data_IF_680672801153
#
_entry.id   IF_680672801153
#
_cell.length_a   1.000
_cell.length_b   1.000
_cell.length_c   1.000
_cell.angle_alpha   90.00
_cell.angle_beta   90.00
_cell.angle_gamma   90.00
#
_symmetry.space_group_name_H-M   'P 1'
#
loop_
_entity.id
_entity.type
_entity.pdbx_description
1 polymer ?
#
# COMPACT_ATOMS: atom_id res chain seq x y z
N UNK A 1 42.58 -61.01 -12.77
CA UNK A 1 41.95 -61.52 -14.00
C UNK A 1 41.78 -60.43 -15.06
N UNK A 2 42.43 -60.11 -15.65
CA UNK A 2 42.81 -60.04 -17.44
C UNK A 2 41.49 -59.00 -17.81
N UNK A 3 41.91 -57.70 -19.09
CA UNK A 3 43.40 -57.29 -19.21
C UNK A 3 42.98 -55.79 -19.78
N UNK A 4 43.44 -54.50 -19.57
CA UNK A 4 44.75 -53.97 -20.26
C UNK A 4 43.63 -53.40 -22.02
N UNK A 5 44.00 -52.31 -22.57
CA UNK A 5 44.77 -51.15 -22.50
C UNK A 5 44.62 -50.86 -23.64
N UNK A 6 45.09 -49.21 -23.52
CA UNK A 6 45.42 -48.13 -24.57
C UNK A 6 44.96 -47.68 -25.78
N UNK A 7 44.79 -46.35 -25.95
CA UNK A 7 44.70 -45.60 -27.01
C UNK A 7 45.56 -45.79 -28.16
N UNK A 8 45.20 -44.88 -29.26
CA UNK A 8 46.34 -43.80 -29.80
C UNK A 8 46.05 -44.27 -31.35
N UNK A 9 45.71 -43.42 -32.26
CA UNK A 9 46.32 -42.91 -33.45
C UNK A 9 46.15 -44.11 -34.40
N UNK A 10 45.54 -43.49 -35.75
CA UNK A 10 45.36 -42.13 -36.64
C UNK A 10 44.79 -42.52 -38.16
N UNK A 11 44.43 -41.37 -38.55
CA UNK A 11 44.62 -40.97 -39.95
C UNK A 11 44.51 -41.74 -41.06
N UNK A 12 43.24 -41.57 -42.37
CA UNK A 12 43.54 -41.66 -43.42
C UNK A 12 42.27 -41.09 -44.03
N UNK A 13 42.40 -40.16 -45.05
CA UNK A 13 41.34 -38.95 -45.47
C UNK A 13 41.00 -39.64 -47.06
N UNK A 14 39.86 -38.70 -47.33
CA UNK A 14 39.39 -38.61 -48.63
C UNK A 14 38.20 -40.47 -49.05
N UNK A 15 36.97 -39.42 -49.53
CA UNK A 15 36.45 -39.58 -50.94
C UNK A 15 35.19 -39.55 -50.71
N UNK A 16 34.40 -38.98 -51.65
CA UNK A 16 33.27 -39.03 -53.07
C UNK A 16 32.20 -39.26 -52.27
N UNK A 17 31.45 -38.20 -52.45
CA UNK A 17 29.55 -38.04 -52.71
C UNK A 17 28.81 -39.88 -53.05
N UNK A 18 27.87 -39.80 -52.31
CA UNK A 18 26.37 -40.62 -52.94
C UNK A 18 25.59 -39.62 -52.30
N UNK A 19 24.76 -39.72 -53.81
CA UNK A 19 23.70 -38.72 -53.80
C UNK A 19 22.27 -39.71 -53.07
N UNK A 20 21.90 -39.47 -51.81
CA UNK A 20 20.78 -40.13 -51.10
C UNK A 20 19.74 -38.89 -50.75
N UNK A 21 18.07 -39.35 -51.57
CA UNK A 21 17.20 -38.30 -51.95
C UNK A 21 16.98 -37.59 -50.51
N UNK A 22 15.92 -36.36 -50.90
CA UNK A 22 15.56 -35.71 -49.58
C UNK A 22 14.73 -36.22 -48.56
N UNK A 23 15.33 -36.12 -47.44
CA UNK A 23 13.99 -36.89 -46.42
C UNK A 23 12.95 -36.47 -46.40
N UNK A 24 12.19 -36.47 -46.32
CA UNK A 24 10.13 -36.54 -45.99
C UNK A 24 10.52 -34.98 -44.82
N UNK A 25 9.36 -33.76 -45.71
CA UNK A 25 8.92 -33.03 -45.04
C UNK A 25 9.18 -33.16 -43.72
N UNK A 26 9.74 -32.51 -43.10
CA UNK A 26 10.16 -32.27 -41.85
C UNK A 26 8.79 -31.49 -41.66
N UNK A 27 7.82 -32.57 -40.82
CA UNK A 27 6.30 -32.12 -40.27
C UNK A 27 6.37 -30.67 -39.68
N UNK A 28 5.65 -29.43 -39.94
CA UNK A 28 6.08 -28.11 -39.04
C UNK A 28 5.81 -28.24 -37.76
N UNK A 29 6.24 -28.02 -36.84
CA UNK A 29 6.14 -27.98 -35.39
C UNK A 29 4.67 -27.88 -35.43
N UNK A 30 4.00 -28.36 -34.87
CA UNK A 30 2.59 -28.24 -34.37
C UNK A 30 2.98 -27.26 -33.79
N UNK A 31 1.86 -26.12 -34.28
CA UNK A 31 2.23 -24.75 -33.85
C UNK A 31 1.44 -24.92 -32.49
N UNK A 32 2.57 -24.97 -31.67
CA UNK A 32 1.54 -25.46 -30.24
C UNK A 32 0.45 -24.23 -29.72
N UNK A 33 -0.61 -25.25 -28.90
CA UNK A 33 -1.74 -24.58 -29.46
C UNK A 33 -1.57 -23.19 -28.23
N UNK A 34 -1.52 -22.21 -28.80
CA UNK A 34 -1.53 -20.78 -28.14
C UNK A 34 -2.59 -20.59 -27.00
N UNK A 35 -2.02 -20.73 -25.80
CA UNK A 35 -3.22 -20.66 -24.83
C UNK A 35 -3.14 -19.48 -23.90
N UNK A 36 -4.04 -18.73 -23.90
CA UNK A 36 -4.89 -18.01 -23.07
C UNK A 36 -4.88 -17.85 -21.92
N UNK A 37 -4.39 -17.17 -20.91
CA UNK A 37 -4.33 -17.46 -19.26
C UNK A 37 -5.46 -16.25 -19.05
N UNK A 38 -6.71 -16.71 -18.76
CA UNK A 38 -7.91 -15.39 -18.65
C UNK A 38 -7.72 -14.90 -17.33
N UNK A 39 -7.65 -13.84 -16.68
CA UNK A 39 -7.90 -12.77 -15.41
C UNK A 39 -9.12 -12.09 -15.32
N UNK A 40 -9.40 -13.00 -13.98
CA UNK A 40 -10.90 -12.10 -13.93
C UNK A 40 -10.98 -11.42 -12.10
N UNK A 41 -11.59 -10.78 -11.92
CA UNK A 41 -11.89 -10.87 -10.45
C UNK A 41 -12.33 -11.40 -9.69
N UNK A 42 -11.32 -12.36 -9.03
CA UNK A 42 -11.98 -13.85 -8.71
C UNK A 42 -13.30 -13.73 -7.59
N UNK A 43 -13.26 -12.46 -6.50
CA UNK A 43 -14.37 -12.40 -5.97
C UNK A 43 -15.77 -11.90 -6.68
N UNK A 44 -15.68 -11.01 -7.96
CA UNK A 44 -16.96 -11.03 -8.93
C UNK A 44 -16.79 -9.63 -8.80
N UNK A 45 -17.85 -9.20 -9.60
CA UNK A 45 -18.20 -7.54 -9.79
C UNK A 45 -19.60 -7.33 -9.78
N UNK A 46 -19.96 -6.06 -9.46
CA UNK A 46 -21.35 -5.54 -9.14
C UNK A 46 -22.03 -5.35 -10.10
N UNK A 47 -23.67 -5.63 -10.07
CA UNK A 47 -24.14 -5.55 -11.32
C UNK A 47 -24.16 -4.34 -12.36
N UNK A 48 -24.09 -3.29 -11.86
CA UNK A 48 -24.00 -2.08 -12.90
C UNK A 48 -22.53 -1.46 -12.47
N UNK A 49 -21.61 -1.50 -12.43
CA UNK A 49 -19.86 -1.59 -12.51
C UNK A 49 -19.67 -1.91 -13.71
N UNK A 50 -18.69 -0.85 -14.41
CA UNK A 50 -18.02 -1.52 -15.56
C UNK A 50 -16.82 -2.67 -15.45
N UNK A 51 -17.22 -4.05 -15.82
CA UNK A 51 -16.45 -5.31 -15.97
C UNK A 51 -15.41 -5.73 -16.49
N UNK A 52 -14.39 -5.29 -16.03
CA UNK A 52 -13.20 -6.04 -16.95
C UNK A 52 -12.15 -6.89 -16.72
N UNK A 53 -12.02 -8.09 -17.56
CA UNK A 53 -11.07 -9.36 -17.35
C UNK A 53 -9.54 -9.15 -18.49
N UNK A 54 -8.71 -9.84 -18.53
CA UNK A 54 -7.95 -9.89 -19.59
C UNK A 54 -7.52 -11.23 -20.07
N UNK A 55 -7.15 -11.44 -21.38
CA UNK A 55 -6.88 -12.99 -21.78
C UNK A 55 -5.28 -12.08 -22.26
N UNK A 56 -4.64 -13.24 -21.30
CA UNK A 56 -3.11 -12.76 -21.97
C UNK A 56 -2.12 -14.26 -22.64
N UNK A 57 -1.55 -13.71 -23.43
CA UNK A 57 -1.21 -14.56 -24.52
C UNK A 57 0.40 -14.98 -24.89
N UNK A 58 1.04 -16.16 -24.92
CA UNK A 58 2.94 -15.72 -25.43
C UNK A 58 2.68 -15.08 -26.63
N UNK A 59 2.11 -15.95 -27.58
CA UNK A 59 1.88 -15.38 -28.90
C UNK A 59 0.57 -14.41 -29.47
N UNK A 60 1.15 -13.23 -30.69
CA UNK A 60 -0.35 -12.51 -31.39
C UNK A 60 -1.55 -13.79 -31.28
N UNK A 61 -3.11 -12.89 -30.85
CA UNK A 61 -4.10 -13.89 -31.05
C UNK A 61 -5.27 -13.40 -31.31
N UNK A 62 -4.46 -12.62 -33.22
CA UNK A 62 -5.87 -11.74 -33.62
C UNK A 62 -6.88 -12.73 -33.83
N UNK A 63 -8.47 -11.91 -33.70
CA UNK A 63 -9.33 -12.51 -33.87
C UNK A 63 -9.69 -13.60 -33.07
N UNK A 64 -9.28 -13.49 -32.11
CA UNK A 64 -9.76 -14.43 -30.82
C UNK A 64 -11.00 -14.21 -30.51
N UNK A 65 -11.95 -14.99 -30.14
CA UNK A 65 -13.20 -14.64 -29.85
C UNK A 65 -13.68 -15.46 -28.42
N UNK A 66 -14.59 -14.73 -27.76
CA UNK A 66 -14.94 -15.41 -26.02
C UNK A 66 -16.35 -15.46 -25.81
N UNK A 67 -16.58 -16.47 -25.01
CA UNK A 67 -18.00 -16.36 -24.49
C UNK A 67 -18.15 -16.63 -23.34
N UNK A 68 -19.12 -15.70 -22.64
CA UNK A 68 -19.13 -15.80 -21.46
C UNK A 68 -20.27 -17.22 -21.07
N UNK A 69 -20.15 -17.84 -20.21
CA UNK A 69 -21.01 -19.26 -19.91
C UNK A 69 -21.37 -18.88 -18.06
N UNK A 70 -22.48 -19.42 -18.23
CA UNK A 70 -23.21 -19.41 -17.29
C UNK A 70 -24.62 -20.74 -16.98
N UNK A 71 -24.15 -21.81 -15.85
CA UNK A 71 -25.07 -22.91 -15.81
C UNK A 71 -24.81 -23.82 -17.18
N UNK A 72 -23.77 -23.66 -18.38
CA UNK A 72 -23.43 -24.40 -19.35
C UNK A 72 -23.82 -23.85 -20.30
N UNK A 73 -24.70 -22.40 -20.58
CA UNK A 73 -25.43 -21.96 -21.43
C UNK A 73 -24.80 -20.42 -21.65
N UNK A 74 -24.22 -20.30 -22.87
CA UNK A 74 -23.40 -19.29 -23.24
C UNK A 74 -24.64 -18.03 -23.57
N UNK A 75 -24.24 -17.10 -22.56
CA UNK A 75 -24.62 -15.59 -21.96
C UNK A 75 -24.50 -14.35 -22.52
N UNK A 76 -22.96 -14.76 -23.50
CA UNK A 76 -22.35 -13.61 -24.39
C UNK A 76 -21.34 -14.12 -25.03
N UNK A 77 -21.32 -13.19 -26.28
CA UNK A 77 -20.19 -13.65 -27.23
C UNK A 77 -19.89 -12.14 -27.41
N UNK A 78 -18.40 -12.54 -27.97
CA UNK A 78 -17.70 -11.39 -28.09
C UNK A 78 -16.38 -12.04 -29.07
N UNK A 79 -15.81 -10.74 -29.55
CA UNK A 79 -14.14 -10.53 -29.40
C UNK A 79 -13.54 -10.31 -28.67
N UNK A 80 -12.01 -10.43 -28.35
CA UNK A 80 -10.70 -9.98 -27.79
C UNK A 80 -10.52 -9.01 -28.61
N UNK A 81 -10.13 -7.29 -27.74
CA UNK A 81 -9.96 -6.11 -28.23
C UNK A 81 -8.86 -6.04 -28.75
N UNK A 82 -8.32 -4.94 -28.71
CA UNK A 82 -6.63 -4.72 -28.98
C UNK A 82 -5.66 -5.43 -28.04
N UNK A 83 -4.87 -5.72 -28.40
CA UNK A 83 -3.61 -5.96 -28.08
C UNK A 83 -3.00 -4.57 -27.08
N UNK A 84 -2.90 -4.78 -25.96
CA UNK A 84 -2.65 -3.64 -25.03
C UNK A 84 -1.21 -3.67 -24.67
N UNK A 85 -0.74 -4.67 -25.08
CA UNK A 85 1.06 -5.03 -25.02
C UNK A 85 1.03 -5.96 -24.13
N UNK A 86 2.78 -6.02 -23.64
CA UNK A 86 3.57 -6.82 -22.62
C UNK A 86 3.44 -6.76 -21.72
N UNK A 87 3.09 -7.77 -21.14
CA UNK A 87 3.13 -7.58 -19.13
C UNK A 87 4.19 -8.19 -18.93
N UNK A 88 4.32 -8.94 -19.05
CA UNK A 88 6.05 -9.76 -18.90
C UNK A 88 6.57 -10.44 -20.01
N UNK A 89 7.87 -11.34 -19.89
CA UNK A 89 8.62 -12.12 -20.69
C UNK A 89 7.55 -13.31 -21.18
N UNK A 90 7.22 -14.13 -20.50
CA UNK A 90 5.86 -15.18 -20.63
C UNK A 90 5.21 -14.40 -21.29
N UNK A 91 3.79 -12.76 -20.66
CA UNK A 91 2.84 -12.70 -21.48
C UNK A 91 3.16 -11.65 -22.39
N UNK A 92 3.07 -12.02 -23.53
CA UNK A 92 3.97 -10.94 -24.76
C UNK A 92 2.68 -9.83 -25.10
N UNK A 93 1.92 -10.74 -25.15
CA UNK A 93 -0.02 -9.82 -25.47
C UNK A 93 -0.90 -10.07 -24.76
N UNK A 94 -1.78 -8.89 -24.46
CA UNK A 94 -2.26 -8.69 -23.24
C UNK A 94 -3.90 -8.37 -23.89
N UNK A 95 -5.03 -8.75 -23.93
CA UNK A 95 -6.20 -8.21 -24.73
C UNK A 95 -7.52 -7.88 -23.73
N UNK A 96 -7.93 -6.67 -23.34
CA UNK A 96 -8.65 -6.50 -22.69
C UNK A 96 -10.15 -6.82 -23.00
N UNK A 97 -10.82 -7.61 -22.16
CA UNK A 97 -12.53 -8.35 -22.17
C UNK A 97 -13.49 -7.56 -21.47
N UNK A 98 -14.33 -6.31 -21.90
CA UNK A 98 -15.21 -5.84 -21.71
C UNK A 98 -16.34 -6.25 -21.31
N UNK A 99 -16.77 -6.77 -20.28
CA UNK A 99 -18.52 -7.29 -20.24
C UNK A 99 -19.59 -6.40 -19.59
N UNK A 100 -19.85 -5.51 -20.09
CA UNK A 100 -19.99 -4.64 -19.88
C UNK A 100 -21.54 -4.53 -20.47
N UNK A 101 -22.53 -4.35 -19.59
CA UNK A 101 -24.10 -5.15 -20.08
C UNK A 101 -24.59 -6.13 -19.28
N UNK A 102 -23.43 -7.21 -18.78
CA UNK A 102 -23.56 -8.48 -18.03
C UNK A 102 -23.93 -8.28 -16.96
N UNK A 103 -25.60 -7.74 -16.34
CA UNK A 103 -26.08 -7.54 -14.74
C UNK A 103 -26.49 -8.59 -14.41
N UNK A 104 -27.49 -9.43 -14.77
CA UNK A 104 -27.53 -10.74 -13.84
C UNK A 104 -26.65 -11.05 -12.80
N UNK A 105 -27.64 -11.83 -11.64
CA UNK A 105 -26.89 -12.13 -10.64
C UNK A 105 -26.51 -13.73 -11.47
N UNK A 106 -24.98 -13.61 -10.84
CA UNK A 106 -25.53 -15.78 -10.84
C UNK A 106 -23.13 -15.90 -10.63
N UNK A 107 -22.58 -17.25 -11.28
CA UNK A 107 -21.62 -17.23 -11.26
C UNK A 107 -21.12 -17.97 -12.94
N UNK A 108 -20.09 -17.19 -13.34
CA UNK A 108 -19.82 -16.97 -14.71
C UNK A 108 -18.20 -17.43 -15.15
N UNK A 109 -17.91 -17.80 -16.49
CA UNK A 109 -16.57 -18.36 -16.60
C UNK A 109 -16.65 -17.82 -18.02
N UNK A 110 -15.40 -16.89 -18.29
CA UNK A 110 -15.36 -16.77 -19.77
C UNK A 110 -14.19 -17.78 -20.25
N UNK A 111 -14.60 -18.28 -21.72
CA UNK A 111 -14.21 -19.17 -22.54
C UNK A 111 -13.73 -18.40 -23.96
N UNK A 112 -12.54 -18.58 -23.77
CA UNK A 112 -11.25 -18.05 -25.17
C UNK A 112 -11.21 -18.83 -26.31
N UNK A 113 -11.66 -18.65 -27.83
CA UNK A 113 -11.59 -20.05 -28.55
C UNK A 113 -10.98 -19.07 -29.47
N UNK A 114 -10.57 -19.80 -30.86
CA UNK A 114 -9.42 -19.44 -32.07
C UNK A 114 -8.47 -19.23 -31.78
N UNK A 115 -7.34 -18.19 -32.50
CA UNK A 115 -6.27 -18.28 -32.17
C UNK A 115 -5.83 -17.99 -30.83
N UNK A 116 -6.17 -18.33 -29.86
CA UNK A 116 -5.92 -18.70 -28.79
C UNK A 116 -7.27 -19.66 -27.84
N UNK A 117 -6.83 -20.17 -27.34
CA UNK A 117 -7.66 -21.00 -26.45
C UNK A 117 -7.13 -21.13 -24.83
N UNK A 118 -8.31 -20.96 -23.91
CA UNK A 118 -8.45 -20.33 -22.74
C UNK A 118 -9.63 -20.44 -21.37
N UNK A 119 -9.55 -20.71 -20.54
CA UNK A 119 -11.11 -20.39 -19.59
C UNK A 119 -10.43 -19.39 -18.25
N UNK A 120 -11.12 -18.86 -17.67
CA UNK A 120 -11.17 -18.35 -16.33
C UNK A 120 -11.78 -19.08 -15.70
N UNK A 121 -10.70 -18.93 -13.99
CA UNK A 121 -11.68 -19.20 -13.02
C UNK A 121 -13.38 -18.74 -12.70
N UNK A 122 -14.09 -19.63 -12.13
CA UNK A 122 -15.45 -19.05 -12.10
C UNK A 122 -15.00 -17.50 -11.51
N UNK A 123 -15.75 -16.66 -11.74
CA UNK A 123 -16.57 -14.95 -10.98
C UNK A 123 -17.81 -15.00 -10.83
N UNK A 124 -18.21 -13.98 -9.93
CA UNK A 124 -19.23 -14.22 -9.75
C UNK A 124 -20.27 -12.48 -9.99
N UNK A 125 -21.20 -11.94 -10.47
CA UNK A 125 -21.88 -11.25 -10.43
C UNK A 125 -23.10 -11.25 -8.62
N UNK A 126 -22.99 -9.93 -8.05
CA UNK A 126 -23.42 -10.07 -6.98
C UNK A 126 -23.52 -9.08 -6.20
N UNK A 127 -24.38 -8.76 -5.50
CA UNK A 127 -24.45 -7.15 -4.94
C UNK A 127 -23.04 -7.33 -3.95
N UNK A 128 -22.63 -6.00 -3.69
CA UNK A 128 -21.22 -5.66 -2.86
C UNK A 128 -21.60 -6.09 -1.19
N UNK A 129 -22.92 -5.80 -0.98
CA UNK A 129 -22.85 -7.04 0.69
C UNK A 129 -21.98 -8.44 0.75
N UNK A 130 -22.65 -9.17 -0.56
CA UNK A 130 -21.83 -10.32 -0.47
C UNK A 130 -20.32 -10.44 -1.10
N UNK A 131 -20.08 -9.53 -2.15
CA UNK A 131 -18.68 -9.57 -2.82
C UNK A 131 -17.70 -8.96 -1.61
N UNK A 132 -18.23 -7.93 -1.12
CA UNK A 132 -17.19 -6.95 -0.44
C UNK A 132 -17.28 -6.91 1.30
N UNK A 133 -18.02 -7.46 1.93
CA UNK A 133 -18.35 -7.52 2.84
C UNK A 133 -17.78 -8.37 4.00
N UNK A 134 -17.36 -9.65 3.23
CA UNK A 134 -16.54 -10.73 3.85
C UNK A 134 -14.72 -10.19 3.71
N UNK A 135 -14.85 -9.19 2.49
CA UNK A 135 -12.88 -8.92 2.49
C UNK A 135 -12.78 -7.69 3.50
N UNK A 136 -14.12 -7.05 3.76
CA UNK A 136 -13.44 -5.74 4.28
C UNK A 136 -13.42 -6.79 6.24
N UNK A 137 -14.40 -7.66 6.34
CA UNK A 137 -14.19 -7.99 7.71
C UNK A 137 -12.29 -9.31 8.00
N UNK A 138 -12.48 -9.38 6.62
CA UNK A 138 -10.43 -9.84 6.49
C UNK A 138 -9.72 -9.20 6.79
N UNK A 139 -9.97 -7.67 6.37
CA UNK A 139 -9.17 -6.88 6.17
C UNK A 139 -8.96 -6.38 7.40
N UNK A 140 -9.61 -6.14 8.44
CA UNK A 140 -10.06 -5.85 9.66
C UNK A 140 -9.30 -6.65 10.57
N UNK A 141 -9.98 -7.90 9.89
CA UNK A 141 -8.98 -8.91 11.09
C UNK A 141 -7.46 -8.65 10.75
N UNK A 142 -7.12 -8.50 9.80
CA UNK A 142 -5.59 -8.58 9.19
C UNK A 142 -5.01 -7.44 9.87
N UNK A 143 -5.33 -6.41 10.21
CA UNK A 143 -4.90 -5.33 11.12
C UNK A 143 -4.79 -5.91 12.39
N UNK A 144 -6.11 -6.72 13.17
CA UNK A 144 -5.98 -7.26 14.27
C UNK A 144 -4.66 -8.53 14.51
N UNK A 145 -4.27 -8.78 13.72
CA UNK A 145 -3.19 -9.93 13.33
C UNK A 145 -1.76 -9.29 13.86
N UNK A 146 -1.85 -8.11 13.18
CA UNK A 146 -0.81 -7.42 12.98
C UNK A 146 -0.53 -6.71 14.23
N UNK A 147 -1.62 -6.67 15.67
CA UNK A 147 -1.26 -6.16 16.24
C UNK A 147 -0.32 -5.97 17.53
N UNK A 148 0.63 -5.14 17.65
CA UNK A 148 1.40 -5.28 19.05
C UNK A 148 1.40 -4.77 20.59
N UNK A 149 1.74 -5.17 21.49
CA UNK A 149 1.79 -4.90 22.73
C UNK A 149 0.74 -5.66 23.84
N UNK A 150 0.30 -5.02 25.05
CA UNK A 150 -0.80 -6.00 25.50
C UNK A 150 -2.11 -6.41 24.81
N UNK A 151 -2.75 -5.71 23.90
CA UNK A 151 -3.63 -5.54 23.69
C UNK A 151 -3.71 -6.79 22.07
N UNK A 152 -3.27 -7.47 21.94
CA UNK A 152 -3.33 -8.47 20.82
C UNK A 152 -4.61 -9.49 21.32
N UNK A 153 -5.54 -9.70 20.31
CA UNK A 153 -6.40 -10.73 20.43
C UNK A 153 -5.56 -11.78 19.72
N UNK A 154 -6.50 -12.85 20.63
CA UNK A 154 -6.06 -14.39 20.70
C UNK A 154 -6.40 -15.15 18.59
N UNK A 155 -7.25 -14.42 18.13
CA UNK A 155 -7.58 -14.35 16.96
C UNK A 155 -7.10 -15.62 16.21
N UNK A 156 -7.10 -15.45 15.06
CA UNK A 156 -6.93 -16.91 14.06
C UNK A 156 -5.28 -17.26 14.25
N UNK A 157 -4.59 -16.51 14.55
CA UNK A 157 -3.53 -16.85 14.59
C UNK A 157 -2.37 -17.36 15.53
N UNK A 158 -3.68 -17.37 17.22
CA UNK A 158 -3.09 -17.87 18.60
C UNK A 158 -1.82 -16.75 19.29
N UNK A 159 -2.09 -15.50 18.55
CA UNK A 159 -0.86 -14.78 18.89
C UNK A 159 -1.03 -14.45 20.75
N UNK A 160 0.17 -14.37 21.01
CA UNK A 160 -0.11 -13.26 22.61
C UNK A 160 0.93 -11.90 22.35
N UNK A 161 0.13 -11.47 23.36
CA UNK A 161 1.34 -9.91 23.85
C UNK A 161 2.47 -10.21 23.28
N UNK A 162 3.05 -8.93 22.97
CA UNK A 162 4.54 -8.73 22.49
C UNK A 162 5.27 -7.48 22.54
N UNK A 163 6.40 -7.62 23.09
CA UNK A 163 7.00 -6.05 23.32
C UNK A 163 6.70 -5.63 23.71
N UNK A 164 6.46 -6.23 25.09
CA UNK A 164 5.83 -5.23 26.40
C UNK A 164 6.83 -4.12 26.68
N UNK A 165 7.90 -4.46 26.22
CA UNK A 165 8.85 -3.40 27.22
C UNK A 165 9.21 -1.76 26.41
N UNK A 166 8.25 -2.19 25.62
CA UNK A 166 7.81 -0.45 24.90
C UNK A 166 6.79 0.57 25.28
N UNK A 167 6.47 0.06 26.64
CA UNK A 167 5.84 0.96 27.49
C UNK A 167 6.89 1.91 28.34
N UNK A 168 8.25 1.33 28.44
CA UNK A 168 9.26 2.15 28.71
C UNK A 168 10.40 2.09 28.18
N UNK A 169 9.66 2.56 26.39
CA UNK A 169 11.09 2.74 25.37
C UNK A 169 12.27 3.79 25.66
N UNK A 170 13.46 3.80 25.20
CA UNK A 170 13.87 5.03 25.29
C UNK A 170 13.88 5.44 24.02
N UNK A 171 14.26 6.80 23.63
CA UNK A 171 13.86 8.11 22.70
C UNK A 171 15.46 8.00 21.80
N UNK A 172 15.97 7.69 20.57
CA UNK A 172 17.05 7.36 19.99
C UNK A 172 17.39 8.70 19.35
N UNK A 173 18.35 9.27 19.01
CA UNK A 173 18.45 10.41 17.73
C UNK A 173 18.34 8.92 16.79
N UNK A 174 18.09 9.57 15.23
CA UNK A 174 18.00 8.93 13.75
C UNK A 174 19.02 8.34 13.47
N UNK A 175 19.00 6.98 13.44
CA UNK A 175 20.42 5.83 12.86
C UNK A 175 20.74 6.21 11.88
N UNK A 176 21.91 6.49 11.45
CA UNK A 176 22.62 6.08 9.84
C UNK A 176 22.59 4.80 9.34
N UNK A 177 22.84 4.63 8.02
CA UNK A 177 22.92 3.27 7.48
C UNK A 177 23.91 3.92 5.98
N UNK A 178 24.75 2.65 5.85
CA UNK A 178 25.60 2.65 4.68
C UNK A 178 25.20 0.82 4.24
N UNK A 179 25.11 1.01 2.94
CA UNK A 179 25.03 -0.07 1.93
C UNK A 179 23.57 -0.85 2.25
N UNK A 180 22.69 -0.51 3.42
CA UNK A 180 21.76 -1.29 4.23
C UNK A 180 21.53 -1.29 5.04
N UNK A 181 22.97 -1.13 6.07
CA UNK A 181 23.20 -1.70 7.25
C UNK A 181 23.59 -0.79 7.99
N UNK A 182 22.92 -0.83 9.02
CA UNK A 182 23.45 0.25 10.79
C UNK A 182 24.97 0.46 11.10
N UNK A 183 24.76 1.39 10.84
CA UNK A 183 26.65 2.10 10.94
C UNK A 183 26.34 2.49 12.66
N UNK A 184 27.44 2.10 13.38
CA UNK A 184 27.69 2.18 15.16
C UNK A 184 26.30 1.51 15.63
N UNK A 185 26.11 1.62 16.96
CA UNK A 185 25.02 1.69 18.29
C UNK A 185 24.25 3.28 17.66
N UNK A 186 22.71 2.78 18.13
CA UNK A 186 21.66 4.12 18.40
C UNK A 186 22.01 4.62 19.53
N UNK A 187 22.18 6.17 19.51
CA UNK A 187 22.43 6.82 20.64
C UNK A 187 21.64 7.13 21.15
N UNK A 188 20.96 7.11 22.61
CA UNK A 188 19.61 7.32 23.31
C UNK A 188 20.13 8.88 23.62
N UNK A 189 18.81 9.50 23.29
CA UNK A 189 18.89 11.11 23.98
C UNK A 189 18.15 11.12 25.09
N UNK A 190 17.23 10.57 25.24
CA UNK A 190 15.88 11.05 26.37
C UNK A 190 15.07 9.40 26.56
N UNK A 191 13.82 9.63 27.56
CA UNK A 191 13.02 8.68 27.87
C UNK A 191 13.07 8.71 29.11
N UNK A 192 12.01 7.67 30.27
CA UNK A 192 11.41 6.48 29.29
C UNK A 192 10.34 7.09 28.42
N UNK A 193 9.29 6.52 27.55
CA UNK A 193 8.37 6.87 26.80
C UNK A 193 7.43 6.01 26.67
N UNK A 194 6.69 5.40 26.46
CA UNK A 194 5.20 4.72 25.87
C UNK A 194 5.25 4.84 24.55
N UNK A 195 5.78 3.81 23.91
CA UNK A 195 5.65 3.81 22.35
C UNK A 195 4.74 2.59 21.91
N UNK A 196 3.89 1.64 23.16
CA UNK A 196 3.84 0.54 22.97
C UNK A 196 2.10 0.81 22.09
N UNK A 197 2.05 -0.50 21.54
CA UNK A 197 0.44 -1.28 20.51
C UNK A 197 0.82 -0.58 19.02
N UNK A 198 -0.32 -0.42 18.68
CA UNK A 198 0.04 -0.24 16.52
C UNK A 198 0.09 -1.50 16.33
N UNK A 199 0.58 -1.55 14.43
CA UNK A 199 0.90 -2.57 14.26
C UNK A 199 2.07 -2.99 13.70
N UNK A 200 2.10 -4.35 13.31
CA UNK A 200 3.78 -4.60 12.94
C UNK A 200 3.63 -3.81 11.60
N UNK A 201 4.42 -3.89 11.21
CA UNK A 201 4.37 -2.43 9.63
C UNK A 201 4.17 -3.57 8.65
N UNK A 202 4.73 -5.02 8.30
CA UNK A 202 5.28 -6.31 7.41
C UNK A 202 4.98 -7.25 8.00
N UNK A 203 6.15 -8.32 7.39
CA UNK A 203 6.78 -9.61 8.28
C UNK A 203 7.69 -9.66 9.47
N UNK A 204 8.09 -8.11 9.50
CA UNK A 204 9.02 -7.45 10.44
C UNK A 204 7.74 -7.07 11.39
N UNK A 205 8.70 -6.71 12.93
CA UNK A 205 8.07 -6.27 13.89
C UNK A 205 7.61 -4.68 13.98
N UNK A 206 8.56 -3.92 13.01
CA UNK A 206 8.85 -2.71 13.15
C UNK A 206 7.39 -2.17 13.02
N UNK A 207 7.57 -0.60 13.32
CA UNK A 207 6.22 0.32 13.46
C UNK A 207 6.58 1.80 13.12
N UNK A 208 5.95 2.14 11.88
CA UNK A 208 6.56 3.44 11.33
C UNK A 208 5.84 4.63 10.88
N UNK A 209 5.44 5.80 11.25
CA UNK A 209 4.54 6.66 11.35
C UNK A 209 4.63 7.17 10.07
N UNK A 210 5.18 6.90 9.20
CA UNK A 210 5.27 6.62 7.71
C UNK A 210 3.82 5.68 6.93
N UNK A 211 3.73 4.33 7.12
CA UNK A 211 3.14 3.57 6.71
C UNK A 211 1.49 3.60 7.74
N UNK A 212 2.06 3.79 9.01
CA UNK A 212 0.72 3.59 9.35
C UNK A 212 -0.30 5.08 9.68
N UNK A 213 0.36 5.97 9.00
CA UNK A 213 -0.42 7.07 8.95
C UNK A 213 -1.40 6.83 7.82
N UNK A 214 -0.78 6.55 6.38
CA UNK A 214 -1.41 5.89 5.15
C UNK A 214 -3.03 4.91 5.57
N UNK A 215 -2.31 3.92 6.59
CA UNK A 215 -3.09 2.81 6.71
C UNK A 215 -4.47 3.62 7.80
N UNK A 216 -4.10 3.73 8.52
CA UNK A 216 -4.88 4.58 9.27
C UNK A 216 -5.61 5.39 9.05
N UNK A 217 -5.35 6.29 8.07
CA UNK A 217 -6.13 7.14 7.30
C UNK A 217 -7.07 6.89 6.08
N UNK A 218 -6.80 5.73 5.88
CA UNK A 218 -7.70 4.42 4.40
C UNK A 218 -8.80 4.16 5.48
N UNK A 219 -8.56 3.81 7.36
CA UNK A 219 -9.43 3.03 8.17
C UNK A 219 -10.18 4.20 8.16
N UNK A 220 -9.55 5.04 8.77
CA UNK A 220 -10.48 6.10 9.56
C UNK A 220 -11.50 6.74 8.01
N UNK A 221 -11.30 7.01 7.14
CA UNK A 221 -12.26 7.43 6.28
C UNK A 221 -13.04 5.85 5.63
N UNK A 222 -12.57 5.13 5.65
CA UNK A 222 -13.71 3.73 5.47
C UNK A 222 -14.71 3.89 6.68
N UNK A 223 -14.71 3.86 8.04
CA UNK A 223 -15.12 3.94 8.91
C UNK A 223 -15.84 5.20 9.19
N UNK A 224 -15.52 6.29 8.30
CA UNK A 224 -16.69 7.66 8.42
C UNK A 224 -17.44 7.43 7.43
N UNK A 225 -17.40 6.67 6.19
CA UNK A 225 -18.41 5.89 5.23
C UNK A 225 -19.00 5.04 5.83
N UNK A 226 -19.14 4.13 7.05
CA UNK A 226 -19.31 3.18 7.44
C UNK A 226 -19.91 3.10 8.87
N UNK A 227 -20.55 3.99 9.49
CA UNK A 227 -20.94 4.43 10.51
C UNK A 227 -21.49 3.02 11.33
N UNK A 228 -21.97 2.30 10.64
CA UNK A 228 -22.35 0.80 11.83
C UNK A 228 -21.38 -0.42 11.77
N UNK A 229 -20.67 0.02 11.29
CA UNK A 229 -19.38 -1.17 11.47
C UNK A 229 -18.47 -0.61 12.20
N UNK A 230 -19.01 -1.10 13.50
CA UNK A 230 -18.34 -1.12 15.10
C UNK A 230 -17.00 -1.58 15.06
N UNK A 231 -16.74 -2.93 13.87
CA UNK A 231 -15.40 -3.50 14.01
C UNK A 231 -14.55 -2.58 13.59
N UNK A 232 -14.41 -1.96 12.10
CA UNK A 232 -13.22 -1.04 11.36
C UNK A 232 -13.41 0.41 12.60
N UNK A 233 -14.39 0.56 12.89
CA UNK A 233 -14.20 1.89 13.91
C UNK A 233 -13.79 1.47 14.99
N UNK A 234 -13.23 0.62 15.91
CA UNK A 234 -12.64 0.31 17.03
C UNK A 234 -11.12 0.02 16.16
N UNK A 235 -11.14 -0.35 15.00
CA UNK A 235 -9.54 -0.65 14.75
C UNK A 235 -9.19 0.64 13.94
N UNK A 236 -10.01 1.51 13.22
CA UNK A 236 -8.98 2.78 13.03
C UNK A 236 -9.08 3.26 14.39
N UNK A 237 -9.74 3.70 15.36
CA UNK A 237 -9.24 4.54 16.63
C UNK A 237 -8.47 3.36 17.26
N UNK A 238 -8.03 2.08 17.05
CA UNK A 238 -6.89 1.82 17.42
C UNK A 238 -5.46 2.38 17.07
N UNK A 239 -5.06 2.38 15.43
CA UNK A 239 -4.24 2.89 14.83
C UNK A 239 -4.05 4.05 15.17
N UNK A 240 -5.59 5.47 15.68
CA UNK A 240 -5.16 6.68 16.12
C UNK A 240 -4.46 7.16 17.37
N UNK A 241 -4.86 6.10 18.17
CA UNK A 241 -4.09 5.75 19.40
C UNK A 241 -2.89 5.37 19.80
N UNK A 242 -2.35 4.58 18.75
CA UNK A 242 -1.18 4.54 18.82
C UNK A 242 -0.24 6.24 18.17
N UNK A 243 -0.61 6.33 17.22
CA UNK A 243 -0.21 7.52 16.57
C UNK A 243 -0.08 8.88 17.21
N UNK A 244 -1.45 8.74 18.03
CA UNK A 244 -1.04 9.97 19.46
C UNK A 244 0.09 9.56 20.34
N UNK A 245 0.82 8.47 20.71
CA UNK A 245 1.72 8.29 20.95
C UNK A 245 3.15 8.63 21.02
N UNK A 246 3.39 8.67 19.25
CA UNK A 246 4.09 9.03 18.25
C UNK A 246 4.39 10.68 18.63
N UNK A 247 3.15 11.33 18.47
CA UNK A 247 2.98 12.62 18.41
C UNK A 247 2.96 13.21 19.96
N UNK A 248 4.31 13.85 20.90
CA UNK A 248 4.27 14.46 22.07
C UNK A 248 3.89 15.51 22.11
N UNK A 249 2.44 16.05 22.39
CA UNK A 249 1.81 17.51 22.56
C UNK A 249 2.77 18.31 23.18
N UNK A 250 3.41 17.95 24.76
CA UNK A 250 3.93 18.96 25.54
C UNK A 250 4.92 19.68 24.85
N UNK A 251 5.72 18.61 24.02
CA UNK A 251 7.67 19.11 23.62
C UNK A 251 7.35 19.04 22.14
N UNK A 252 6.23 18.96 21.29
CA UNK A 252 6.03 18.97 19.92
C UNK A 252 6.28 18.40 19.17
N UNK A 253 6.45 17.36 19.68
CA UNK A 253 8.37 16.52 19.14
C UNK A 253 7.12 15.02 18.28
N UNK A 254 7.87 14.90 17.02
CA UNK A 254 7.48 13.28 16.38
C UNK A 254 8.59 12.27 16.78
N UNK A 255 8.16 11.65 17.55
CA UNK A 255 8.75 10.17 17.14
C UNK A 255 8.49 9.20 15.92
N UNK A 256 9.00 8.95 14.59
CA UNK A 256 8.95 8.58 13.40
C UNK A 256 8.80 6.73 13.59
N UNK A 257 9.58 6.01 14.17
CA UNK A 257 9.62 4.82 13.87
C UNK A 257 10.41 4.35 15.37
N UNK A 258 9.65 3.13 15.17
CA UNK A 258 9.80 2.59 16.86
C UNK A 258 10.57 0.85 16.05
N UNK A 259 11.50 0.37 16.85
CA UNK A 259 12.70 -0.90 16.06
C UNK A 259 13.59 -0.35 14.88
N UNK A 260 14.37 -1.52 15.08
CA UNK A 260 15.48 -1.12 13.88
C UNK A 260 15.36 -2.92 13.21
N UNK A 261 15.30 -2.35 11.66
CA UNK A 261 14.81 -3.61 10.92
C UNK A 261 16.37 -4.23 10.73
N UNK A 262 17.13 -3.55 9.31
CA UNK A 262 18.76 -3.98 9.18
C UNK A 262 19.44 -3.51 10.08
N UNK A 263 20.10 -4.61 10.91
CA UNK A 263 20.87 -3.89 12.05
C UNK A 263 22.78 -4.00 11.06
N UNK A 264 23.75 -4.44 12.13
CA UNK A 264 24.92 -4.14 11.55
C UNK A 264 26.33 -4.78 12.36
N UNK A 265 27.36 -4.92 12.76
CA UNK A 265 28.29 -5.62 13.32
C UNK A 265 27.88 -5.44 14.48
N UNK A 266 27.07 -4.84 14.92
CA UNK A 266 27.09 -5.25 16.68
C UNK A 266 25.77 -5.17 17.30
N UNK A 267 24.52 -5.00 16.23
CA UNK A 267 23.26 -5.07 17.06
C UNK A 267 22.71 -5.70 15.67
N UNK A 268 21.70 -6.36 16.13
CA UNK A 268 20.82 -7.46 15.59
C UNK A 268 19.48 -6.70 15.60
N UNK A 269 19.14 -6.36 14.28
CA UNK A 269 17.82 -6.00 14.05
C UNK A 269 16.88 -7.31 13.30
N UNK A 270 15.49 -6.82 13.51
CA UNK A 270 14.36 -7.61 12.89
C UNK A 270 14.64 -8.29 11.83
N UNK A 271 15.12 -7.53 10.93
CA UNK A 271 15.47 -8.32 9.43
C UNK A 271 16.47 -9.27 9.60
N UNK A 272 17.41 -9.68 10.88
CA UNK A 272 17.84 -10.52 11.17
C UNK A 272 17.65 -11.78 11.56
N UNK A 273 16.59 -11.87 12.05
CA UNK A 273 15.92 -12.99 12.71
C UNK A 273 14.69 -13.40 12.38
N UNK A 274 14.37 -14.70 12.14
CA UNK A 274 13.00 -15.30 12.23
C UNK A 274 12.66 -16.04 13.36
N UNK A 275 11.10 -15.25 13.87
CA UNK A 275 10.58 -15.60 15.07
C UNK A 275 9.63 -15.62 15.48
N UNK A 276 8.89 -16.16 16.87
CA UNK A 276 7.45 -15.34 17.30
C UNK A 276 7.53 -14.45 18.21
N UNK A 277 6.72 -12.92 18.12
CA UNK A 277 7.10 -12.04 18.91
C UNK A 277 6.85 -11.50 19.60
N UNK A 278 6.26 -12.82 20.19
CA UNK A 278 6.15 -12.67 22.18
C UNK A 278 7.67 -13.57 22.45
N UNK A 279 7.99 -14.13 22.13
CA UNK A 279 10.15 -14.54 22.14
C UNK A 279 10.41 -13.54 22.27
N UNK A 280 10.55 -11.97 21.93
CA UNK A 280 11.26 -11.21 21.93
C UNK A 280 11.18 -10.35 23.94
N UNK A 281 10.08 -10.76 24.33
CA UNK A 281 10.01 -10.35 25.70
C UNK A 281 10.68 -11.09 26.89
N UNK A 282 10.85 -12.87 26.18
CA UNK A 282 11.80 -13.62 26.96
C UNK A 282 13.30 -13.31 27.34
N UNK A 283 13.99 -12.28 26.38
CA UNK A 283 15.38 -12.55 26.06
C UNK A 283 15.89 -12.09 27.34
N UNK A 284 17.10 -12.41 27.84
CA UNK A 284 17.57 -12.23 28.60
C UNK A 284 19.06 -11.89 27.90
N UNK A 285 18.65 -10.36 27.91
CA UNK A 285 19.64 -9.19 27.76
C UNK A 285 20.40 -8.40 28.24
N UNK A 286 21.58 -7.30 28.29
CA UNK A 286 22.32 -6.47 28.63
C UNK A 286 22.62 -5.15 28.05
N UNK A 287 22.80 -4.77 28.35
CA UNK A 287 23.25 -3.00 26.92
C UNK A 287 24.77 -3.25 26.81
N UNK A 288 24.84 -3.27 25.28
CA UNK A 288 25.81 -3.67 24.98
C UNK A 288 25.48 -5.01 23.56
N UNK A 289 24.95 -6.18 24.55
CA UNK A 289 24.55 -7.05 23.76
C UNK A 289 24.26 -7.03 22.29
N UNK A 290 23.89 -8.01 21.08
CA UNK A 290 23.96 -7.58 19.93
C UNK A 290 21.99 -7.29 19.75
N UNK A 291 21.39 -7.89 20.68
CA UNK A 291 19.74 -8.42 20.57
C UNK A 291 19.44 -7.66 21.69
N UNK A 292 20.05 -6.62 22.33
CA UNK A 292 19.48 -5.81 23.31
C UNK A 292 18.04 -4.75 22.51
N UNK A 293 18.42 -4.64 21.42
CA UNK A 293 17.43 -3.77 20.75
C UNK A 293 16.30 -4.49 20.10
N UNK A 294 15.96 -6.60 20.48
CA UNK A 294 15.25 -6.49 20.04
C UNK A 294 13.85 -6.83 21.16
N UNK A 295 14.50 -6.44 22.46
CA UNK A 295 13.64 -6.72 23.46
C UNK A 295 13.56 -5.00 23.43
N UNK A 296 14.57 -4.12 23.92
CA UNK A 296 14.73 -2.97 24.13
C UNK A 296 14.51 -1.99 22.73
N UNK A 297 13.17 -1.77 22.19
CA UNK A 297 12.91 -1.37 20.71
C UNK A 297 13.18 0.17 21.08
N UNK A 298 13.98 0.75 20.24
CA UNK A 298 14.25 2.40 20.03
C UNK A 298 12.98 2.97 19.60
N UNK A 299 13.02 4.02 20.42
CA UNK A 299 12.17 5.04 19.54
C UNK A 299 12.63 6.34 18.79
N UNK A 300 13.02 6.06 17.44
CA UNK A 300 13.84 7.28 17.12
C UNK A 300 12.66 8.29 16.83
N UNK A 301 13.76 9.58 17.23
CA UNK A 301 13.14 11.06 17.28
C UNK A 301 13.39 11.48 15.74
N UNK A 302 12.13 12.53 15.46
CA UNK A 302 12.12 13.24 13.70
C UNK A 302 13.45 14.48 14.24
N UNK A 303 13.58 15.11 15.46
CA UNK A 303 14.07 16.06 15.54
C UNK A 303 14.55 16.49 17.44
N UNK A 304 14.56 18.12 17.49
CA UNK A 304 14.70 18.30 19.14
C UNK A 304 13.05 18.76 19.09
N UNK A 305 12.76 18.98 20.57
CA UNK A 305 11.65 19.56 20.31
C UNK A 305 11.33 20.83 19.89
N UNK A 306 9.78 20.87 19.62
CA UNK A 306 9.61 22.34 18.47
C UNK A 306 9.88 22.20 16.98
N UNK A 307 11.25 20.93 17.11
CA UNK A 307 11.71 21.17 15.26
C UNK A 307 10.42 21.52 13.87
N UNK A 308 10.60 21.84 13.17
CA UNK A 308 10.10 21.66 11.91
C UNK A 308 9.61 20.39 11.66
N UNK A 309 8.75 19.41 11.04
CA UNK A 309 8.52 18.12 10.61
C UNK A 309 8.50 18.32 9.31
N UNK A 310 8.88 16.87 8.84
CA UNK A 310 9.07 16.50 7.30
C UNK A 310 7.20 16.24 6.71
N UNK A 311 7.38 17.36 5.97
CA UNK A 311 6.18 17.83 5.52
C UNK A 311 4.78 16.51 4.81
N UNK A 312 5.65 15.21 4.51
CA UNK A 312 4.80 14.24 4.35
C UNK A 312 4.13 13.82 5.42
N UNK A 313 5.34 13.37 6.59
CA UNK A 313 4.31 12.91 7.70
C UNK A 313 3.76 14.15 8.46
N UNK A 314 4.05 15.44 8.30
CA UNK A 314 2.94 16.17 8.89
C UNK A 314 1.85 16.32 8.53
N UNK A 315 1.45 15.76 7.19
CA UNK A 315 0.35 16.49 6.34
C UNK A 315 -0.68 15.14 6.84
N UNK A 316 0.14 13.73 6.63
CA UNK A 316 -0.92 12.44 7.23
C UNK A 316 -1.30 12.69 8.47
N UNK A 317 0.08 12.58 9.34
CA UNK A 317 -0.29 12.78 10.67
C UNK A 317 -1.24 13.59 11.30
N UNK A 318 -1.36 14.56 10.68
CA UNK A 318 -2.55 16.00 10.67
C UNK A 318 -3.95 15.19 10.42
N UNK A 319 -3.73 14.79 9.06
CA UNK A 319 -5.16 14.16 8.60
C UNK A 319 -5.94 12.96 9.44
N UNK A 320 -5.10 12.50 10.28
CA UNK A 320 -5.15 11.25 10.92
C UNK A 320 -5.55 11.37 12.09
N UNK A 321 -5.38 13.15 12.94
CA UNK A 321 -5.60 13.67 14.03
C UNK A 321 -7.48 14.37 13.30
N UNK A 322 -7.32 15.10 12.21
CA UNK A 322 -8.41 15.83 11.87
C UNK A 322 -10.13 14.26 11.43
N UNK A 323 -9.40 13.26 11.04
CA UNK A 323 -10.19 12.30 10.48
C UNK A 323 -10.90 11.56 12.07
N UNK A 324 -9.91 11.29 12.88
CA UNK A 324 -10.24 11.11 14.37
C UNK A 324 -10.98 11.97 14.82
N UNK A 325 -10.85 13.74 15.03
CA UNK A 325 -11.79 14.44 15.40
C UNK A 325 -13.11 14.07 14.76
N UNK A 326 -13.72 13.88 13.35
CA UNK A 326 -14.64 14.17 12.98
C UNK A 326 -15.34 12.74 13.25
N UNK A 327 -14.56 11.58 13.70
CA UNK A 327 -15.30 10.32 14.41
C UNK A 327 -16.16 10.61 15.67
N UNK A 328 -15.16 11.23 16.53
CA UNK A 328 -15.24 11.65 17.73
C UNK A 328 -16.61 12.85 18.14
N UNK A 329 -16.64 13.36 16.70
CA UNK A 329 -17.16 14.64 17.44
C UNK A 329 -18.54 14.66 17.83
N UNK A 330 -19.82 13.68 17.23
CA UNK A 330 -20.84 13.02 18.07
C UNK A 330 -21.12 12.89 19.65
N UNK A 331 -19.82 11.80 20.17
CA UNK A 331 -19.83 11.17 21.14
C UNK A 331 -18.93 11.52 22.35
N UNK A 332 -17.86 12.22 21.54
CA UNK A 332 -16.60 12.70 22.56
C UNK A 332 -16.42 14.14 21.84
N UNK A 333 -16.67 15.19 22.14
CA UNK A 333 -16.22 16.55 21.25
C UNK A 333 -15.47 16.96 21.80
N UNK A 334 -15.28 17.12 23.33
CA UNK A 334 -13.87 17.21 23.80
C UNK A 334 -12.89 16.95 23.25
N UNK A 335 -12.91 15.14 23.54
CA UNK A 335 -11.67 15.07 22.48
C UNK A 335 -11.49 15.20 20.80
N UNK A 336 -12.83 15.61 20.34
CA UNK A 336 -12.52 15.65 19.29
C UNK A 336 -11.84 16.68 18.63
N UNK A 337 -12.55 18.34 20.00
CA UNK A 337 -11.43 19.03 19.79
C UNK A 337 -10.30 19.15 20.45
N UNK A 338 -9.76 18.35 21.04
CA UNK A 338 -8.11 18.10 21.16
C UNK A 338 -7.32 18.12 20.11
N UNK A 339 -7.93 16.54 19.27
CA UNK A 339 -7.50 16.12 18.35
C UNK A 339 -7.30 17.06 16.96
N UNK A 340 -8.41 17.96 17.18
CA UNK A 340 -8.36 18.99 15.78
C UNK A 340 -7.45 19.97 15.80
N UNK A 341 -7.08 20.37 17.66
CA UNK A 341 -5.98 21.38 17.69
C UNK A 341 -4.53 20.44 17.44
N UNK A 342 -4.28 19.27 17.70
CA UNK A 342 -3.05 18.78 17.52
C UNK A 342 -3.26 18.57 15.75
N UNK A 343 -4.13 18.19 14.92
CA UNK A 343 -3.91 18.06 13.75
C UNK A 343 -3.27 19.51 13.30
N UNK A 344 -4.26 20.85 13.61
CA UNK A 344 -3.78 22.22 13.65
C UNK A 344 -2.22 22.20 13.59
N UNK A 345 -1.32 22.06 14.82
CA UNK A 345 -0.36 22.31 15.37
C UNK A 345 0.66 21.01 14.67
N UNK A 346 0.21 20.19 14.20
CA UNK A 346 1.07 19.22 13.67
C UNK A 346 1.59 19.90 11.97
N UNK A 347 -0.01 20.07 11.44
CA UNK A 347 0.50 20.93 10.43
C UNK A 347 1.22 22.18 10.09
N UNK A 348 1.02 22.99 11.33
CA UNK A 348 1.58 24.28 10.87
C UNK A 348 2.92 23.90 10.84
N UNK A 349 3.78 22.52 11.63
CA UNK A 349 5.35 22.81 11.95
C UNK A 349 5.83 21.85 10.65
N UNK A 350 4.95 21.76 9.72
CA UNK A 350 5.47 21.20 8.40
C UNK A 350 6.41 22.31 7.94
N UNK A 351 7.61 21.56 7.29
CA UNK A 351 9.00 22.16 6.97
C UNK A 351 8.72 22.26 5.22
N UNK A 352 7.63 23.30 4.96
CA UNK A 352 7.28 23.10 3.58
C UNK A 352 8.36 24.38 2.23
N UNK A 353 9.07 25.00 3.14
CA UNK A 353 10.55 26.17 2.49
C UNK A 353 10.87 24.79 2.61
N UNK A 354 12.49 24.73 1.32
CA UNK A 354 13.24 23.83 1.28
C UNK A 354 13.25 22.69 1.57
N UNK A 355 12.64 21.40 1.80
CA UNK A 355 11.99 20.92 2.31
C UNK A 355 12.72 19.28 2.26
N UNK A 356 13.96 19.61 0.94
CA UNK A 356 14.87 18.71 0.76
C UNK A 356 14.56 17.04 1.00
N UNK A 357 15.37 16.20 0.88
CA UNK A 357 15.09 14.73 1.59
C UNK A 357 14.09 14.97 1.95
N UNK A 358 12.71 13.73 2.28
CA UNK A 358 11.84 13.76 3.32
C UNK A 358 12.41 12.81 3.79
N UNK A 359 11.86 12.99 5.25
CA UNK A 359 11.45 11.92 6.52
C UNK A 359 10.71 10.96 6.19
N UNK A 360 11.10 9.60 6.46
CA UNK A 360 9.69 8.25 5.91
C UNK A 360 10.22 7.84 7.20
N UNK A 361 11.37 6.63 6.84
CA UNK A 361 11.91 5.57 7.76
C UNK A 361 13.59 5.45 7.73
N UNK A 362 13.92 4.80 8.53
CA UNK A 362 15.25 4.54 9.03
C UNK A 362 16.01 2.92 8.68
N UNK A 363 16.63 3.04 7.18
CA UNK A 363 16.95 3.45 6.46
C UNK A 363 15.66 4.18 5.30
N UNK A 364 16.10 5.17 4.92
CA UNK A 364 15.10 5.78 4.04
C UNK A 364 14.65 4.81 2.99
N UNK A 365 15.12 3.70 2.32
CA UNK A 365 15.46 2.76 1.26
C UNK A 365 14.17 1.86 1.37
N UNK A 366 13.40 1.72 2.80
CA UNK A 366 12.32 1.18 3.07
C UNK A 366 11.34 1.23 2.56
N UNK A 367 10.63 2.87 2.73
CA UNK A 367 9.81 3.46 2.03
C UNK A 367 10.52 5.28 1.16
N UNK A 368 10.77 4.83 0.17
CA UNK A 368 11.09 6.33 -0.29
C UNK A 368 9.89 7.16 -0.82
N UNK A 369 9.86 7.83 -0.67
CA UNK A 369 9.14 9.05 -0.66
C UNK A 369 9.72 10.30 -1.63
N UNK A 370 9.64 10.99 -2.37
CA UNK A 370 9.46 12.38 -3.15
C UNK A 370 7.88 13.35 -3.09
N UNK A 371 6.79 12.91 -2.71
CA UNK A 371 5.45 13.76 -2.82
C UNK A 371 5.21 13.84 -1.92
N UNK A 372 4.95 15.17 -1.24
CA UNK A 372 4.19 15.41 -0.22
C UNK A 372 3.13 16.49 0.00
N UNK A 373 2.86 17.58 -1.36
CA UNK A 373 1.83 18.32 -1.46
C UNK A 373 0.24 17.71 -0.97
N UNK A 374 0.75 16.34 -1.78
CA UNK A 374 -0.64 15.42 -1.64
C UNK A 374 -1.45 15.64 -0.22
N UNK A 375 -0.49 15.10 0.59
CA UNK A 375 -0.14 14.09 2.31
C UNK A 375 -0.71 15.85 3.18
N UNK A 376 -0.24 17.41 2.58
CA UNK A 376 -0.45 18.36 2.82
C UNK A 376 -2.07 18.87 2.57
N UNK A 377 -2.41 18.36 1.65
CA UNK A 377 -3.67 18.55 1.56
C UNK A 377 -4.88 17.47 1.68
N UNK A 378 -4.31 16.81 1.76
CA UNK A 378 -5.01 15.84 2.65
C UNK A 378 -5.12 16.12 4.51
N UNK A 379 -4.01 16.21 5.23
CA UNK A 379 -4.12 17.27 6.32
C UNK A 379 -4.97 18.29 6.12
N UNK A 380 -4.77 19.49 5.57
CA UNK A 380 -5.70 20.66 5.50
C UNK A 380 -6.80 20.48 5.12
N UNK A 381 -7.69 19.52 4.37
CA UNK A 381 -8.86 19.35 3.74
C UNK A 381 -9.39 18.77 5.22
N UNK A 382 -8.57 17.74 6.01
CA UNK A 382 -9.19 16.73 6.83
C UNK A 382 -9.30 18.03 7.85
N UNK A 383 -9.12 18.91 8.43
CA UNK A 383 -8.91 19.57 9.25
C UNK A 383 -9.88 20.46 8.84
N UNK A 384 -10.28 20.89 7.77
CA UNK A 384 -11.42 21.75 7.13
C UNK A 384 -12.87 21.42 7.15
N UNK A 385 -13.05 19.75 6.74
CA UNK A 385 -13.61 18.96 7.30
C UNK A 385 -14.23 19.21 8.79
N UNK A 386 -13.46 18.45 9.56
CA UNK A 386 -13.67 18.37 11.19
C UNK A 386 -14.22 19.83 11.88
N UNK A 387 -13.19 21.40 11.17
CA UNK A 387 -13.80 21.66 11.92
C UNK A 387 -14.98 22.44 11.21
N UNK A 388 -15.49 21.93 10.30
CA UNK A 388 -17.30 22.63 10.17
C UNK A 388 -17.52 21.70 10.80
N UNK A 389 -17.67 20.53 11.03
CA UNK A 389 -18.14 18.84 11.83
C UNK A 389 -18.13 19.59 13.09
N UNK A 390 -17.39 19.81 13.65
CA UNK A 390 -17.31 20.35 15.25
C UNK A 390 -18.25 21.94 14.99
N UNK A 391 -18.84 22.89 14.33
CA UNK A 391 -19.10 24.19 14.31
C UNK A 391 -18.47 25.02 15.05
N UNK A 392 -16.82 25.13 14.69
CA UNK A 392 -15.90 25.91 14.64
C UNK A 392 -15.41 26.94 13.56
N UNK A 393 -15.55 28.32 14.13
CA UNK A 393 -14.78 29.52 12.86
C UNK A 393 -13.48 28.49 12.06
N UNK A 394 -13.60 29.50 11.15
CA UNK A 394 -12.50 29.95 10.06
C UNK A 394 -12.37 28.71 9.20
N UNK A 395 -13.80 27.81 9.03
CA UNK A 395 -13.58 26.82 7.78
C UNK A 395 -13.29 27.70 6.52
N UNK A 396 -13.52 28.40 6.12
CA UNK A 396 -13.02 29.54 5.01
C UNK A 396 -11.63 29.54 4.74
N UNK A 397 -10.87 29.98 5.60
CA UNK A 397 -9.76 29.86 5.97
C UNK A 397 -8.86 28.35 5.49
N UNK A 398 -9.80 27.44 6.62
CA UNK A 398 -9.04 25.96 6.55
C UNK A 398 -8.99 25.43 5.23
N UNK A 399 -9.88 25.54 4.47
CA UNK A 399 -10.66 25.39 3.24
C UNK A 399 -9.91 26.21 1.80
N UNK A 400 -9.22 27.38 2.20
CA UNK A 400 -8.48 28.36 0.96
C UNK A 400 -7.28 27.45 1.35
N UNK A 401 -6.90 26.91 2.35
CA UNK A 401 -5.45 26.31 2.72
C UNK A 401 -5.39 24.93 2.33
N UNK A 402 -6.02 24.32 2.12
CA UNK A 402 -6.55 22.91 1.19
C UNK A 402 -6.53 23.15 -0.23
N UNK A 403 -7.20 24.38 -0.57
CA UNK A 403 -7.38 24.22 -1.83
C UNK A 403 -5.97 24.90 -2.78
N UNK A 404 -5.05 25.47 -1.62
CA UNK A 404 -3.12 25.78 -2.28
C UNK A 404 -2.89 24.84 -2.18
N UNK A 405 -3.23 23.62 -1.66
CA UNK A 405 -2.01 22.34 -1.00
C UNK A 405 -2.73 21.98 -2.95
N UNK A 406 -3.67 21.49 -2.78
CA UNK A 406 -4.32 20.93 -4.07
C UNK A 406 -3.55 21.56 -5.59
N UNK A 407 -3.82 22.65 -5.18
CA UNK A 407 -2.91 23.38 -6.51
C UNK A 407 -1.51 23.13 -6.66
N UNK A 408 -0.89 23.12 -5.66
CA UNK A 408 0.19 22.44 -5.39
C UNK A 408 0.62 21.21 -5.82
N UNK A 409 -0.05 20.35 -5.72
CA UNK A 409 0.28 19.18 -5.85
C UNK A 409 -0.09 18.94 -7.84
N UNK A 410 -1.18 19.77 -8.15
CA UNK A 410 -1.89 18.94 -9.94
C UNK A 410 -0.64 20.02 -10.52
N UNK A 411 0.10 21.01 -9.83
CA UNK A 411 0.91 21.50 -10.49
C UNK A 411 2.75 20.88 -10.83
N UNK A 412 2.36 19.83 -9.88
CA UNK A 412 3.89 19.35 -9.44
C UNK A 412 4.31 18.65 -9.98
N UNK A 413 5.84 18.09 -10.07
CA UNK A 413 6.10 16.84 -10.95
C UNK A 413 5.36 15.41 -10.78
N UNK A 414 4.87 14.95 -9.69
CA UNK A 414 4.73 13.91 -9.18
C UNK A 414 2.87 13.70 -10.09
N UNK A 415 2.13 14.78 -10.12
CA UNK A 415 0.61 14.76 -10.35
C UNK A 415 0.26 13.71 -11.02
N UNK A 416 -0.67 12.58 -10.54
CA UNK A 416 -1.38 11.38 -11.11
C UNK A 416 -0.20 10.45 -11.39
N UNK A 417 0.73 10.23 -11.11
CA UNK A 417 2.13 9.42 -10.67
C UNK A 417 1.20 8.33 -10.90
N UNK A 418 0.89 7.95 -8.82
CA UNK A 418 0.66 6.91 -8.29
C UNK A 418 -0.80 6.59 -7.38
N UNK A 419 -1.51 7.36 -8.50
CA UNK A 419 -2.83 7.85 -7.69
C UNK A 419 -3.58 6.14 -6.81
N UNK A 420 -3.76 6.60 -5.20
CA UNK A 420 -4.29 5.79 -4.33
C UNK A 420 -3.03 5.00 -3.71
N UNK A 421 -1.71 5.08 -4.04
CA UNK A 421 -0.71 4.56 -3.55
C UNK A 421 -0.25 5.21 -1.88
N UNK A 422 0.86 4.21 -1.52
CA UNK A 422 1.23 5.40 -0.43
C UNK A 422 1.91 6.48 -0.28
N UNK A 423 2.34 6.40 -1.56
CA UNK A 423 2.72 8.21 -1.68
C UNK A 423 2.09 8.38 -2.86
N UNK A 424 0.68 9.03 -2.94
CA UNK A 424 0.30 9.23 -3.43
C UNK A 424 -1.64 10.04 -2.90
N UNK A 425 -1.87 10.12 -1.85
CA UNK A 425 -3.02 10.79 -1.05
C UNK A 425 -4.17 11.17 -1.61
N UNK A 426 -3.63 11.80 -2.75
CA UNK A 426 -4.25 13.35 -4.03
C UNK A 426 -5.78 12.45 -3.59
N UNK A 427 -5.99 11.31 -4.35
CA UNK A 427 -7.17 10.82 -5.07
C UNK A 427 -8.08 11.13 -3.84
N UNK A 428 -7.63 11.21 -2.33
CA UNK A 428 -8.62 11.23 -0.95
C UNK A 428 -8.78 12.58 -0.98
N UNK A 429 -7.70 12.93 -0.56
CA UNK A 429 -7.44 14.79 -0.77
C UNK A 429 -8.95 15.56 -1.46
N UNK A 430 -8.53 15.36 -2.66
CA UNK A 430 -9.03 15.90 -4.00
C UNK A 430 -10.54 15.89 -3.76
N UNK A 431 -11.05 14.33 -3.34
CA UNK A 431 -12.79 13.59 -3.54
C UNK A 431 -13.40 14.19 -2.60
N UNK A 432 -12.60 14.53 -1.13
CA UNK A 432 -13.16 15.09 0.30
C UNK A 432 -12.96 16.71 -0.20
N UNK A 433 -11.94 17.17 -0.82
CA UNK A 433 -12.12 18.85 -1.30
C UNK A 433 -12.66 19.53 -1.80
N UNK A 434 -13.17 18.53 -2.56
CA UNK A 434 -14.45 18.95 -3.55
C UNK A 434 -15.98 19.02 -3.13
N UNK A 435 -15.64 17.62 -2.39
CA UNK A 435 -17.20 17.84 -1.77
C UNK A 435 -17.23 18.85 -0.47
N UNK A 436 -16.37 19.15 -0.01
CA UNK A 436 -15.96 20.08 1.47
C UNK A 436 -16.70 21.32 0.77
N UNK A 437 -16.07 21.58 -0.77
CA UNK A 437 -16.24 22.95 -1.61
C UNK A 437 -17.83 23.45 -2.45
N UNK A 438 -18.07 21.99 -2.83
CA UNK A 438 -19.70 21.57 -3.67
C UNK A 438 -20.92 22.20 -2.33
N UNK A 439 -20.76 21.98 -1.29
CA UNK A 439 -21.54 22.23 -0.07
C UNK A 439 -21.53 23.55 0.17
N UNK A 440 -20.90 24.44 -0.63
CA UNK A 440 -20.99 25.91 -0.34
C UNK A 440 -21.76 26.70 -1.41
N UNK A 441 -22.52 25.59 -2.72
CA UNK A 441 -22.53 26.45 -4.15
C UNK A 441 -21.64 27.22 -4.60
N UNK A 442 -20.45 27.41 -4.66
CA UNK A 442 -19.58 28.14 -5.32
C UNK A 442 -18.55 27.74 -6.92
N UNK A 443 -18.50 28.90 -7.44
CA UNK A 443 -17.72 28.42 -8.37
C UNK A 443 -16.33 27.73 -8.68
N UNK A 444 -16.08 27.77 -7.63
CA UNK A 444 -14.84 27.24 -7.58
C UNK A 444 -14.58 25.56 -7.45
N UNK A 445 -15.93 25.06 -7.03
CA UNK A 445 -16.31 23.28 -7.03
C UNK A 445 -16.35 23.03 -8.77
N UNK A 446 -16.52 23.52 -9.77
CA UNK A 446 -16.71 24.18 -11.29
C UNK A 446 -15.30 23.70 -11.86
N UNK A 447 -14.22 24.41 -11.12
CA UNK A 447 -13.12 24.56 -12.13
C UNK A 447 -12.11 23.49 -11.46
N UNK A 448 -12.17 22.81 -10.10
CA UNK A 448 -11.78 21.77 -9.23
C UNK A 448 -12.44 20.48 -10.17
N UNK A 449 -13.22 20.39 -10.41
CA UNK A 449 -14.16 19.34 -11.43
C UNK A 449 -13.50 19.34 -12.73
N UNK A 450 -13.76 20.23 -13.37
CA UNK A 450 -12.63 20.50 -14.82
C UNK A 450 -11.44 20.15 -14.77
N UNK A 451 -10.38 20.39 -13.72
CA UNK A 451 -9.05 20.12 -13.22
C UNK A 451 -9.24 18.28 -13.00
N UNK A 452 -9.78 17.78 -12.23
CA UNK A 452 -9.63 16.23 -12.22
C UNK A 452 -10.54 15.44 -13.49
N UNK A 453 -11.39 16.26 -14.24
CA UNK A 453 -11.88 15.07 -15.36
C UNK A 453 -10.48 14.95 -16.57
N UNK A 454 -9.59 15.80 -16.31
CA UNK A 454 -8.53 15.66 -17.40
C UNK A 454 -8.00 14.22 -17.46
N UNK A 455 -8.01 13.03 -18.63
CA UNK A 455 -7.54 11.59 -18.06
C UNK A 455 -6.33 11.38 -16.94
N UNK A 456 -6.26 10.77 -16.38
CA UNK A 456 -5.05 10.29 -15.93
C UNK A 456 -4.18 9.62 -17.03
N UNK A 457 -3.47 10.19 -17.61
CA UNK A 457 -2.61 9.19 -18.63
C UNK A 457 -1.36 8.68 -17.84
N UNK A 458 -2.24 7.42 -17.52
CA UNK A 458 -1.24 6.53 -16.65
C UNK A 458 0.35 6.18 -17.17
N UNK A 459 1.25 6.77 -16.72
CA UNK A 459 2.44 7.29 -17.32
C UNK A 459 2.93 5.50 -18.10
N UNK A 460 3.26 5.29 -19.34
CA UNK A 460 4.26 4.11 -19.82
C UNK A 460 5.42 3.83 -18.73
N UNK A 461 5.01 2.58 -18.03
CA UNK A 461 5.61 2.06 -17.05
C UNK A 461 7.24 2.19 -17.76
N UNK A 462 7.78 3.50 -16.86
CA UNK A 462 9.30 3.45 -17.54
C UNK A 462 9.75 1.92 -16.78
N UNK A 463 10.88 1.35 -17.69
CA UNK A 463 11.54 0.25 -17.73
C UNK A 463 12.44 0.58 -16.56
N UNK A 464 12.45 -0.24 -15.29
CA UNK A 464 13.26 -0.69 -14.29
C UNK A 464 14.32 -1.78 -15.48
N UNK A 465 15.36 -1.29 -15.76
CA UNK A 465 16.39 -1.95 -16.05
C UNK A 465 16.72 -3.17 -14.75
#
# INVERSE_FOLDING_TARGET
>A
MIRRTIALVGAFACASALLAAPPAHAAAPEAGVNRAFVRVNQVGYLPHEPKVAYAMTRRSAPHARYVVVRRGEVVRRGRLGKDVGRWSKRWRHVYRIRLGGLQRRGTYRIVVRGSANGRSPGFRIAPGRRLYRPLRRHAVMFFRTQRDGSNVPSGQLHRRPSHLADRRAGTYAKPRYRHGRLVGRPRKIAGPVDVSGGWFDAGDYLKFVETSTYADALLLVAARKTPGDKRLRREAMYGLRWLDKMWRDRTKTLLYQVGIGDGGKSVVGDHDLWRLPQRDDRLRVRRGDPKFFIKHRPAFRAGKPGARISPNLAGRLAAVFALGAQLEARKHPDRARALLRKARTVLHLARTKNAGRLLTTSPHSYYEEDEWRDDMELGATEIAVATRKLGRPHVRRDLRRAARWARAYVRGPHHGWYTLARDDNSAIAHADLARALSRRGGRGARCFEAGARTRPTLPAARRQA
#
